data_IF_536926957699
#
_entry.id   IF_536926957699
#
_cell.length_a   1.000
_cell.length_b   1.000
_cell.length_c   1.000
_cell.angle_alpha   90.00
_cell.angle_beta   90.00
_cell.angle_gamma   90.00
#
_symmetry.space_group_name_H-M   'P 1'
#
loop_
_entity.id
_entity.type
_entity.pdbx_description
1 polymer ?
#
# COMPACT_ATOMS: atom_id res chain seq x y z
N UNK A 1 -3.01 -10.98 65.21
CA UNK A 1 -2.77 -11.56 64.10
C UNK A 1 -3.37 -11.83 63.03
N UNK A 2 -3.69 -11.40 61.97
CA UNK A 2 -4.31 -11.51 60.66
C UNK A 2 -3.68 -13.11 60.10
N UNK A 3 -4.82 -14.12 59.57
CA UNK A 3 -4.43 -15.42 58.96
C UNK A 3 -4.12 -15.20 57.51
N UNK A 4 -3.05 -15.16 56.77
CA UNK A 4 -2.67 -14.51 55.64
C UNK A 4 -3.24 -16.42 54.81
N UNK A 5 -4.11 -16.03 54.26
CA UNK A 5 -4.75 -16.75 53.32
C UNK A 5 -3.39 -16.81 52.40
N UNK A 6 -2.84 -18.61 51.91
CA UNK A 6 -2.40 -18.58 50.83
C UNK A 6 -3.13 -18.36 49.36
N UNK A 7 -3.14 -17.57 48.84
CA UNK A 7 -3.22 -17.67 47.14
C UNK A 7 -3.03 -19.16 47.01
N UNK A 8 -3.63 -20.03 46.83
CA UNK A 8 -3.25 -20.96 45.85
C UNK A 8 -3.26 -20.20 44.18
N UNK A 9 -1.80 -19.87 44.18
CA UNK A 9 -1.61 -19.92 42.64
C UNK A 9 -1.57 -21.40 41.85
N UNK A 10 -2.89 -21.24 40.94
CA UNK A 10 -2.90 -22.58 40.36
C UNK A 10 -1.90 -22.51 39.55
N UNK A 11 -1.58 -24.28 39.16
CA UNK A 11 -0.43 -24.53 38.59
C UNK A 11 -0.67 -24.28 37.26
N UNK A 12 0.14 -23.07 36.35
CA UNK A 12 0.08 -23.21 35.07
C UNK A 12 0.56 -24.44 34.34
N UNK A 13 -0.23 -25.20 34.33
CA UNK A 13 -0.10 -26.54 33.50
C UNK A 13 0.55 -26.32 31.79
N UNK A 14 1.58 -26.75 31.63
CA UNK A 14 2.34 -26.10 30.46
C UNK A 14 1.64 -26.17 29.24
N UNK A 15 0.39 -27.03 28.85
CA UNK A 15 -0.15 -26.74 27.87
C UNK A 15 -1.03 -25.62 27.52
N UNK A 16 -1.41 -25.18 28.76
CA UNK A 16 -2.31 -23.67 29.06
C UNK A 16 -1.30 -22.37 28.44
N UNK A 17 0.32 -22.05 28.96
CA UNK A 17 0.84 -21.54 28.42
C UNK A 17 1.37 -21.69 26.77
N UNK A 18 1.42 -23.21 26.24
CA UNK A 18 1.80 -23.22 24.82
C UNK A 18 0.78 -22.92 24.11
N UNK A 19 -0.52 -22.65 24.42
CA UNK A 19 -1.77 -22.36 23.63
C UNK A 19 -1.77 -20.71 24.11
N UNK A 20 -1.11 -20.42 24.92
CA UNK A 20 -1.38 -18.75 24.87
C UNK A 20 -0.38 -18.37 24.05
N UNK A 21 1.40 -18.98 24.17
CA UNK A 21 2.34 -18.51 23.36
C UNK A 21 1.97 -18.41 22.08
N UNK A 22 1.13 -19.74 21.43
CA UNK A 22 0.62 -19.68 20.11
C UNK A 22 -0.25 -18.86 19.39
N UNK A 23 -1.01 -18.66 20.88
CA UNK A 23 -2.27 -17.11 20.22
C UNK A 23 -1.67 -16.25 20.17
N UNK A 24 -0.35 -15.69 20.95
CA UNK A 24 -0.02 -14.43 20.75
C UNK A 24 1.03 -14.07 19.59
N UNK A 25 1.93 -15.27 19.12
CA UNK A 25 2.53 -15.27 18.13
C UNK A 25 0.86 -15.17 16.48
N UNK A 26 0.22 -15.92 16.22
CA UNK A 26 -0.81 -15.43 15.48
C UNK A 26 -1.35 -13.80 15.71
N UNK A 27 -1.28 -13.37 16.71
CA UNK A 27 -1.89 -12.51 16.68
C UNK A 27 -0.63 -11.14 16.48
N UNK A 28 0.40 -11.69 16.47
CA UNK A 28 1.62 -10.85 16.05
C UNK A 28 1.84 -10.67 14.93
N UNK A 29 1.53 -11.77 14.12
CA UNK A 29 1.65 -12.31 12.51
C UNK A 29 0.31 -11.27 11.75
N UNK A 30 -0.57 -11.75 12.61
CA UNK A 30 -1.93 -10.20 12.13
C UNK A 30 -1.56 -9.56 12.01
N UNK A 31 -0.98 -8.55 13.13
CA UNK A 31 -0.81 -7.16 13.50
C UNK A 31 0.89 -6.59 12.15
N UNK A 32 1.60 -7.80 11.82
CA UNK A 32 2.65 -7.32 10.99
C UNK A 32 2.03 -7.62 9.51
N UNK A 33 1.07 -8.05 9.24
CA UNK A 33 0.27 -8.11 7.83
C UNK A 33 -0.56 -7.26 7.71
N UNK A 34 -1.12 -6.71 8.92
CA UNK A 34 -1.87 -5.46 8.56
C UNK A 34 -1.07 -4.20 8.44
N UNK A 35 0.06 -4.23 9.45
CA UNK A 35 0.97 -3.07 9.25
C UNK A 35 1.56 -2.97 7.83
N UNK A 36 1.96 -3.85 7.04
CA UNK A 36 2.69 -4.15 5.94
C UNK A 36 1.64 -3.65 4.57
N UNK A 37 0.24 -3.99 4.76
CA UNK A 37 -0.56 -3.84 3.79
C UNK A 37 -1.25 -1.99 3.90
N UNK A 38 -1.22 -1.58 5.19
CA UNK A 38 -1.34 -0.40 5.63
C UNK A 38 -0.16 0.22 4.90
N UNK A 39 0.98 0.27 4.89
CA UNK A 39 2.34 0.87 4.55
C UNK A 39 2.33 0.49 2.77
N UNK A 40 2.11 -0.82 2.51
CA UNK A 40 1.47 -0.61 0.98
C UNK A 40 0.57 0.33 -0.02
N UNK A 41 -0.46 0.22 0.84
CA UNK A 41 -1.49 1.67 0.48
C UNK A 41 -0.77 3.01 0.28
N UNK A 42 -0.55 3.26 1.77
CA UNK A 42 0.27 4.61 1.63
C UNK A 42 1.14 4.76 0.44
N UNK A 43 2.05 3.84 0.79
CA UNK A 43 3.25 4.08 -0.36
C UNK A 43 2.26 4.20 -2.24
N UNK A 44 1.42 3.87 -2.34
CA UNK A 44 0.41 3.51 -3.75
C UNK A 44 -0.37 4.82 -3.22
N UNK A 45 -0.62 5.34 -2.58
CA UNK A 45 -1.61 6.55 -2.39
C UNK A 45 -0.33 7.49 -2.51
N UNK A 46 0.63 7.87 -1.95
CA UNK A 46 1.77 8.99 -1.98
C UNK A 46 2.47 9.10 -3.53
N UNK A 47 2.46 8.02 -4.02
CA UNK A 47 2.84 7.36 -4.96
C UNK A 47 2.23 9.02 -6.28
N UNK A 48 0.54 8.23 -6.52
CA UNK A 48 -0.28 8.59 -7.05
C UNK A 48 -0.42 10.21 -7.32
N UNK A 49 -0.41 10.55 -5.80
CA UNK A 49 -0.62 12.19 -5.22
C UNK A 49 0.74 12.65 -6.34
N UNK A 50 1.96 12.48 -5.94
CA UNK A 50 3.01 12.90 -6.70
C UNK A 50 3.24 12.70 -8.40
N UNK A 51 2.89 11.37 -9.00
CA UNK A 51 2.76 11.38 -10.11
C UNK A 51 1.48 12.19 -11.20
N UNK A 52 0.76 12.70 -10.17
CA UNK A 52 -0.19 13.44 -10.43
C UNK A 52 -0.03 14.98 -10.39
N UNK A 53 0.20 15.46 -9.08
CA UNK A 53 0.75 16.60 -9.34
C UNK A 53 2.31 17.12 -10.40
N UNK A 54 3.14 16.10 -10.31
CA UNK A 54 4.15 16.03 -11.37
C UNK A 54 3.31 16.32 -13.03
N UNK A 55 2.00 15.60 -13.50
CA UNK A 55 1.41 15.76 -14.42
C UNK A 55 0.58 16.78 -14.90
N UNK A 56 0.50 17.50 -13.82
CA UNK A 56 -0.10 19.13 -13.31
C UNK A 56 0.63 20.39 -13.65
N UNK A 57 1.78 19.72 -13.31
CA UNK A 57 3.15 21.25 -13.19
C UNK A 57 4.15 21.22 -13.63
N UNK A 58 4.30 19.92 -14.68
CA UNK A 58 5.34 19.74 -15.29
C UNK A 58 6.90 19.86 -14.83
N UNK A 59 6.94 19.38 -13.24
CA UNK A 59 8.06 18.87 -12.34
C UNK A 59 8.70 17.51 -12.93
N UNK A 60 9.74 17.24 -13.43
CA UNK A 60 10.39 15.93 -13.66
C UNK A 60 11.01 15.59 -12.39
N UNK A 61 11.22 16.26 -11.35
CA UNK A 61 11.95 15.64 -10.22
C UNK A 61 11.32 15.29 -9.24
N UNK A 62 11.19 14.65 -8.82
CA UNK A 62 10.19 13.93 -7.50
C UNK A 62 10.73 14.20 -6.61
N UNK A 63 12.04 14.54 -6.09
CA UNK A 63 12.63 15.15 -4.84
C UNK A 63 12.63 16.49 -4.65
N UNK A 64 12.59 17.63 -5.61
CA UNK A 64 11.97 19.18 -5.77
C UNK A 64 10.34 18.85 -5.21
N UNK A 65 9.67 18.04 -5.56
CA UNK A 65 7.89 18.27 -5.33
C UNK A 65 7.54 17.62 -4.67
N UNK A 66 8.42 16.80 -3.71
CA UNK A 66 8.35 16.38 -2.22
C UNK A 66 8.36 17.57 -1.42
N UNK A 67 9.50 18.32 -1.82
CA UNK A 67 9.92 19.33 -0.28
C UNK A 67 8.56 20.17 -0.57
N UNK A 68 7.57 20.59 -1.66
CA UNK A 68 7.07 21.05 -1.52
C UNK A 68 5.07 21.14 -1.08
N UNK A 69 5.09 19.69 -1.29
CA UNK A 69 4.40 18.70 -0.84
C UNK A 69 4.26 18.56 0.69
N UNK A 70 5.48 17.91 1.08
CA UNK A 70 6.44 17.18 2.53
C UNK A 70 6.91 18.04 3.07
N UNK A 71 6.95 18.85 3.50
CA UNK A 71 7.94 20.08 4.09
C UNK A 71 8.68 19.72 5.20
N UNK A 72 8.00 18.64 5.88
CA UNK A 72 8.49 18.23 7.00
C UNK A 72 8.99 16.43 7.37
N UNK A 73 9.25 15.67 6.23
CA UNK A 73 9.47 14.03 6.11
C UNK A 73 10.72 14.61 5.60
N UNK A 74 11.95 13.69 6.19
CA UNK A 74 12.98 13.36 5.82
C UNK A 74 13.34 12.80 4.07
N UNK A 75 14.14 13.44 3.63
CA UNK A 75 13.79 13.08 1.39
C UNK A 75 14.37 11.63 1.39
N UNK A 76 15.28 11.43 1.88
CA UNK A 76 16.40 9.95 1.49
C UNK A 76 15.36 8.84 1.60
N UNK A 77 14.41 8.71 2.66
CA UNK A 77 13.47 7.51 2.66
C UNK A 77 12.50 7.25 1.62
N UNK A 78 12.24 8.50 2.23
CA UNK A 78 10.83 8.70 0.93
C UNK A 78 11.24 8.64 -0.57
N UNK A 79 12.64 8.73 -0.98
CA UNK A 79 12.85 8.51 -2.27
C UNK A 79 13.43 7.35 -2.76
N UNK A 80 13.69 6.25 -1.59
CA UNK A 80 13.71 5.14 -1.93
C UNK A 80 12.90 4.30 -2.31
N UNK A 81 11.78 4.84 -0.94
CA UNK A 81 10.34 3.87 -1.25
C UNK A 81 9.09 4.51 -2.00
N UNK A 82 9.51 5.40 -2.83
CA UNK A 82 8.93 5.97 -4.31
C UNK A 82 9.32 5.64 -5.71
N UNK A 83 11.17 5.56 -5.44
CA UNK A 83 11.26 4.46 -6.59
C UNK A 83 11.20 3.36 -6.55
N UNK A 84 10.96 2.39 -5.77
CA UNK A 84 10.43 1.09 -5.16
C UNK A 84 8.96 0.96 -5.91
N UNK A 85 7.92 1.83 -5.64
CA UNK A 85 6.81 2.11 -6.07
C UNK A 85 6.64 1.82 -7.86
N UNK A 86 7.76 3.13 -8.04
CA UNK A 86 7.48 3.44 -9.24
C UNK A 86 8.24 1.96 -10.00
N UNK A 87 9.46 1.22 -9.56
CA UNK A 87 9.81 0.06 -9.99
C UNK A 87 8.51 -0.99 -10.10
N UNK A 88 7.94 -1.41 -9.23
CA UNK A 88 6.97 -2.32 -9.17
C UNK A 88 5.92 -1.86 -10.04
N UNK A 89 5.65 -0.65 -10.29
CA UNK A 89 4.52 0.24 -11.40
C UNK A 89 5.07 -0.51 -12.53
N UNK A 90 6.04 -0.37 -13.37
CA UNK A 90 6.85 -0.25 -14.20
C UNK A 90 7.06 -1.60 -14.80
N UNK A 91 7.22 -2.66 -13.76
CA UNK A 91 7.05 -4.02 -13.80
C UNK A 91 6.10 -4.35 -14.17
N UNK A 92 5.12 -4.39 -13.29
CA UNK A 92 3.59 -4.76 -13.73
C UNK A 92 2.83 -4.59 -14.73
N UNK A 93 3.67 -3.14 -15.58
CA UNK A 93 2.80 -2.22 -16.67
C UNK A 93 3.68 -3.46 -18.27
N UNK A 94 4.78 -3.81 -17.55
CA UNK A 94 5.73 -4.87 -18.77
C UNK A 94 5.35 -5.74 -18.62
N UNK A 95 4.70 -6.64 -17.56
CA UNK A 95 4.97 -7.71 -17.35
C UNK A 95 4.69 -8.73 -18.53
N UNK A 96 3.95 -9.92 -18.70
CA UNK A 96 4.05 -11.39 -19.65
C UNK A 96 2.80 -11.32 -19.25
N UNK A 97 2.36 -11.33 -17.63
CA UNK A 97 0.83 -11.39 -17.19
C UNK A 97 -0.27 -10.34 -17.75
N UNK A 98 -1.11 -11.14 -18.77
CA UNK A 98 -1.92 -9.93 -18.85
C UNK A 98 -2.90 -9.27 -17.81
N UNK A 99 -3.59 -10.01 -17.49
CA UNK A 99 -3.90 -9.99 -15.53
C UNK A 99 -3.01 -9.12 -14.90
N UNK A 100 -2.01 -9.16 -14.67
CA UNK A 100 -1.07 -8.14 -13.78
C UNK A 100 -1.05 -6.81 -14.21
N UNK A 101 -1.06 -6.87 -15.91
CA UNK A 101 -1.05 -5.52 -16.57
C UNK A 101 -2.52 -4.63 -16.85
N UNK A 102 -3.52 -5.59 -16.85
CA UNK A 102 -4.55 -4.87 -16.38
C UNK A 102 -5.01 -4.72 -14.81
N UNK A 103 -4.56 -4.87 -14.32
CA UNK A 103 -4.63 -4.76 -12.25
C UNK A 103 -3.66 -3.22 -12.21
N UNK A 104 -2.57 -3.35 -12.75
CA UNK A 104 -1.78 -2.18 -12.67
C UNK A 104 -2.32 -0.93 -13.27
N UNK A 105 -3.11 -0.88 -14.35
CA UNK A 105 -3.46 -0.14 -14.90
C UNK A 105 -5.32 0.30 -14.61
N UNK A 106 -5.66 -0.37 -13.89
CA UNK A 106 -6.86 -0.32 -12.69
C UNK A 106 -6.03 0.42 -11.57
N UNK A 107 -5.09 0.00 -11.19
CA UNK A 107 -4.38 0.80 -9.70
C UNK A 107 -3.84 2.41 -10.11
N UNK A 108 -3.14 2.49 -11.29
CA UNK A 108 -2.97 3.86 -12.04
C UNK A 108 -4.06 4.60 -11.87
N UNK A 109 -5.36 4.14 -12.64
CA UNK A 109 -6.08 4.78 -12.53
C UNK A 109 -7.20 5.22 -11.24
N UNK A 110 -6.96 4.53 -10.38
CA UNK A 110 -7.27 4.70 -9.08
C UNK A 110 -6.69 5.83 -8.30
N UNK A 111 -4.86 5.37 -8.15
CA UNK A 111 -4.25 5.70 -6.92
C UNK A 111 -3.63 7.58 -8.02
N UNK A 112 -3.25 7.57 -8.74
CA UNK A 112 -2.87 8.89 -10.30
C UNK A 112 -3.95 9.47 -10.55
N UNK A 113 -4.86 8.82 -11.18
CA UNK A 113 -6.46 9.47 -11.86
C UNK A 113 -5.79 9.61 -13.55
N UNK A 114 -6.94 10.07 -14.08
CA UNK A 114 -6.79 10.40 -15.32
C UNK A 114 -5.97 11.88 -15.95
N UNK A 115 -5.51 12.02 -17.01
CA UNK A 115 -5.08 13.28 -17.33
C UNK A 115 -5.78 13.73 -18.44
N UNK A 116 -6.85 15.29 -18.09
CA UNK A 116 -7.79 16.02 -18.76
C UNK A 116 -7.54 16.94 -19.27
N UNK A 117 -7.54 17.33 -20.30
CA UNK A 117 -7.41 18.80 -21.14
C UNK A 117 -8.85 19.19 -21.67
N UNK A 118 -9.13 20.35 -21.19
CA UNK A 118 -10.11 20.97 -21.57
C UNK A 118 -10.00 22.89 -21.08
N UNK A 119 -10.44 23.17 -22.31
CA UNK A 119 -10.17 24.63 -22.52
C UNK A 119 -9.13 25.35 -22.35
N UNK A 120 -7.94 24.67 -22.71
CA UNK A 120 -6.71 24.82 -22.78
C UNK A 120 -5.93 24.73 -21.47
N UNK A 121 -6.66 24.12 -20.52
CA UNK A 121 -6.15 23.91 -18.78
C UNK A 121 -5.48 21.84 -19.11
N UNK A 122 -4.69 21.91 -18.25
CA UNK A 122 -4.54 20.50 -18.25
C UNK A 122 -4.49 20.37 -16.64
N UNK A 123 -5.25 19.29 -16.55
CA UNK A 123 -5.36 18.60 -14.86
C UNK A 123 -5.65 17.57 -15.13
N UNK A 124 -4.89 16.66 -13.98
CA UNK A 124 -5.60 14.97 -13.31
C UNK A 124 -6.79 15.18 -12.43
N UNK A 125 -7.69 14.06 -13.34
CA UNK A 125 -8.79 14.11 -11.89
C UNK A 125 -8.48 12.70 -11.20
N UNK A 126 -9.10 12.46 -10.17
CA UNK A 126 -9.22 10.90 -9.61
C UNK A 126 -10.23 10.28 -10.00
N UNK A 127 -10.55 9.14 -10.08
CA UNK A 127 -11.79 8.48 -10.32
C UNK A 127 -11.84 7.56 -9.66
N UNK A 128 -13.28 7.89 -9.22
CA UNK A 128 -14.01 6.35 -8.08
C UNK A 128 -13.91 5.50 -8.71
N UNK A 129 -14.17 4.00 -8.44
CA UNK A 129 -14.38 2.96 -8.90
C UNK A 129 -15.64 2.53 -9.69
N UNK A 130 -16.31 3.10 -9.76
CA UNK A 130 -17.68 3.47 -10.26
C UNK A 130 -17.25 3.88 -11.61
N UNK A 131 -16.38 5.33 -11.76
CA UNK A 131 -16.04 5.92 -12.88
C UNK A 131 -14.98 4.86 -13.78
N UNK A 132 -14.10 4.47 -12.65
CA UNK A 132 -12.95 3.59 -13.35
C UNK A 132 -13.98 2.49 -14.20
N UNK A 133 -14.73 1.55 -13.50
CA UNK A 133 -15.74 0.54 -14.04
C UNK A 133 -16.33 0.88 -15.07
N UNK A 134 -16.43 1.99 -15.57
CA UNK A 134 -17.90 2.44 -17.00
C UNK A 134 -16.31 3.01 -18.07
N UNK A 135 -15.23 3.97 -17.43
CA UNK A 135 -14.02 4.08 -18.38
C UNK A 135 -13.20 2.84 -18.86
N UNK A 136 -13.38 1.57 -18.29
CA UNK A 136 -12.72 0.34 -18.39
C UNK A 136 -13.89 -0.59 -19.21
N UNK A 137 -15.22 -0.40 -18.72
CA UNK A 137 -16.20 -1.51 -19.62
C UNK A 137 -16.48 -2.45 -18.52
N UNK A 138 -16.13 -2.03 -17.31
CA UNK A 138 -16.03 -3.88 -16.27
C UNK A 138 -16.78 -3.59 -15.42
N UNK A 139 -17.26 -4.15 -14.68
CA UNK A 139 -18.23 -4.15 -13.32
C UNK A 139 -17.64 -3.43 -12.37
N UNK A 140 -18.23 -2.76 -11.20
CA UNK A 140 -17.23 -1.67 -10.13
C UNK A 140 -16.59 -3.46 -9.37
N UNK A 141 -17.23 -4.08 -8.98
CA UNK A 141 -16.90 -5.52 -7.99
C UNK A 141 -15.50 -5.62 -9.21
N UNK A 142 -15.61 -6.41 -9.94
CA UNK A 142 -14.26 -6.51 -10.61
C UNK A 142 -12.80 -5.69 -10.86
N UNK A 143 -13.36 -4.38 -10.91
CA UNK A 143 -12.61 -3.15 -10.90
C UNK A 143 -12.08 -3.33 -9.30
N UNK A 144 -12.63 -3.64 -8.29
CA UNK A 144 -12.46 -3.56 -6.95
C UNK A 144 -11.47 -4.38 -6.60
N UNK A 145 -11.94 -6.17 -7.29
CA UNK A 145 -11.30 -7.27 -6.86
C UNK A 145 -9.48 -7.17 -7.81
N UNK A 146 -9.52 -6.55 -8.96
CA UNK A 146 -8.33 -6.49 -9.46
C UNK A 146 -7.85 -5.83 -8.92
N UNK A 147 -8.24 -4.29 -8.18
CA UNK A 147 -7.28 -3.34 -7.43
C UNK A 147 -6.74 -4.15 -5.84
N UNK A 148 -7.38 -4.65 -5.52
CA UNK A 148 -6.83 -5.71 -4.40
C UNK A 148 -5.79 -6.70 -4.78
N UNK A 149 -5.97 -7.29 -5.89
CA UNK A 149 -5.16 -7.96 -6.21
C UNK A 149 -3.74 -6.97 -6.85
N UNK A 150 -3.80 -6.01 -7.17
CA UNK A 150 -2.54 -5.47 -7.10
C UNK A 150 -2.24 -4.60 -5.70
N UNK A 151 -2.89 -4.44 -5.17
CA UNK A 151 -2.53 -3.98 -3.48
C UNK A 151 -1.82 -5.32 -2.95
N UNK A 152 -2.09 -6.51 -3.17
CA UNK A 152 -1.72 -7.57 -2.72
C UNK A 152 -0.50 -7.97 -3.19
N UNK A 153 -0.66 -7.87 -4.65
CA UNK A 153 1.13 -8.11 -5.18
C UNK A 153 1.90 -6.54 -4.72
N UNK A 154 1.94 -5.31 -4.62
CA UNK A 154 2.80 -4.45 -3.78
C UNK A 154 3.16 -5.01 -2.47
N UNK A 155 2.07 -5.66 -1.50
CA UNK A 155 2.50 -6.11 -0.35
C UNK A 155 3.71 -7.18 -0.63
N UNK A 156 3.03 -7.96 -1.29
CA UNK A 156 4.22 -9.31 -1.88
C UNK A 156 5.69 -8.35 -2.42
N UNK A 157 5.74 -7.63 -2.74
CA UNK A 157 6.93 -6.85 -3.46
C UNK A 157 7.38 -6.33 -2.22
N UNK A 158 6.52 -5.68 -1.42
CA UNK A 158 7.51 -4.82 -0.30
C UNK A 158 8.05 -5.72 1.21
N UNK A 159 7.24 -7.38 1.09
CA UNK A 159 7.59 -8.06 2.27
C UNK A 159 8.68 -8.54 1.63
N UNK A 160 9.59 -8.80 0.51
CA UNK A 160 10.28 -9.27 -0.35
C UNK A 160 11.95 -8.14 -0.06
N UNK A 161 11.58 -6.35 -0.43
CA UNK A 161 12.14 -5.55 -0.28
C UNK A 161 12.40 -5.38 1.81
N UNK A 162 11.93 -5.66 2.54
CA UNK A 162 12.43 -5.50 3.64
C UNK A 162 12.68 -6.95 4.60
N UNK A 163 12.71 -7.80 4.09
CA UNK A 163 13.60 -9.07 4.28
C UNK A 163 15.16 -8.93 3.76
N UNK A 164 15.45 -7.75 2.46
CA UNK A 164 17.06 -7.63 2.10
C UNK A 164 17.33 -6.46 2.89
N UNK A 165 16.75 -5.43 3.61
CA UNK A 165 17.43 -4.84 4.63
C UNK A 165 17.82 -5.05 5.74
N UNK A 166 17.15 -5.92 6.40
CA UNK A 166 17.18 -6.32 7.36
C UNK A 166 18.31 -7.41 7.58
#
# INVERSE_FOLDING_TARGET
>A
MPLITQIEFEPINNTTLLKYLQRQELLLEKLDKENLQNKAIELLKTWGICNSYSSRCGFKNVSLMFNELYPKKSFTFVENEMNFIDKCMLEAKNSNQKSLREQQKIAEYYYKGIDIVADGKDWSQRLTLCEIAEVVKQSKSTIHRKLHAFNSYIVNQLSYFDNLIN
#
